data_IF_777732382613
#
_entry.id   IF_777732382613
#
_cell.length_a   1.000
_cell.length_b   1.000
_cell.length_c   1.000
_cell.angle_alpha   90.00
_cell.angle_beta   90.00
_cell.angle_gamma   90.00
#
_symmetry.space_group_name_H-M   'P 1'
#
loop_
_entity.id
_entity.type
_entity.pdbx_description
1 polymer ?
#
# COMPACT_ATOMS: atom_id res chain seq x y z
N UNK A 1 20.04 -22.84 4.49
CA UNK A 1 18.98 -22.94 5.05
C UNK A 1 18.56 -21.62 4.89
N UNK A 2 17.04 -21.73 4.63
CA UNK A 2 16.12 -21.17 4.07
C UNK A 2 15.57 -19.99 5.57
N UNK A 3 15.60 -19.10 5.37
CA UNK A 3 15.15 -18.19 6.52
C UNK A 3 14.37 -17.22 6.09
N UNK A 4 12.52 -17.22 6.78
CA UNK A 4 11.68 -16.79 5.97
C UNK A 4 12.04 -15.52 7.39
N UNK A 5 11.61 -13.92 6.64
CA UNK A 5 11.50 -12.58 7.77
C UNK A 5 10.34 -12.25 7.78
N UNK A 6 9.24 -12.50 8.91
CA UNK A 6 7.95 -12.08 8.40
C UNK A 6 8.20 -10.19 9.28
N UNK A 7 7.10 -9.75 8.48
CA UNK A 7 7.43 -7.86 8.61
C UNK A 7 7.09 -7.66 10.27
N UNK A 8 7.49 -6.70 10.42
CA UNK A 8 7.00 -6.15 11.75
C UNK A 8 5.77 -5.74 11.79
N UNK A 9 5.10 -5.85 12.81
CA UNK A 9 3.37 -5.21 13.15
C UNK A 9 3.49 -3.68 13.06
N UNK A 10 4.71 -2.87 13.34
CA UNK A 10 4.60 -1.79 12.94
C UNK A 10 4.84 -1.22 11.74
N UNK A 11 4.18 -0.14 11.15
CA UNK A 11 3.86 -0.17 9.17
C UNK A 11 5.65 0.39 9.03
N UNK A 12 6.74 0.70 9.89
CA UNK A 12 7.91 0.72 9.14
C UNK A 12 9.05 0.24 8.23
N UNK A 13 9.07 0.35 7.11
CA UNK A 13 9.92 -0.78 6.29
C UNK A 13 11.48 -1.01 6.71
N UNK A 14 11.98 0.25 7.35
CA UNK A 14 13.09 -0.01 8.01
C UNK A 14 13.55 -0.47 8.71
N UNK A 15 12.35 -0.40 9.58
CA UNK A 15 12.72 -2.09 10.69
C UNK A 15 12.78 -3.25 9.83
N UNK A 16 11.44 -3.81 9.11
CA UNK A 16 11.43 -4.81 7.90
C UNK A 16 13.01 -5.02 7.18
N UNK A 17 13.56 -3.92 6.67
CA UNK A 17 14.85 -4.09 5.62
C UNK A 17 15.93 -4.38 6.98
N UNK A 18 16.00 -3.92 8.48
CA UNK A 18 16.77 -3.80 9.13
C UNK A 18 16.99 -5.54 9.73
N UNK A 19 15.70 -5.49 9.52
CA UNK A 19 15.45 -7.47 10.38
C UNK A 19 16.39 -8.20 9.73
N UNK A 20 15.70 -7.77 7.99
CA UNK A 20 16.35 -8.90 7.13
C UNK A 20 17.62 -8.44 6.67
N UNK A 21 18.87 -7.51 7.14
CA UNK A 21 20.07 -7.21 7.26
C UNK A 21 20.65 -7.74 8.23
N UNK A 22 19.94 -8.37 9.12
CA UNK A 22 20.84 -9.07 10.66
C UNK A 22 20.96 -10.24 10.25
N UNK A 23 20.25 -10.72 10.05
CA UNK A 23 20.22 -11.94 9.15
C UNK A 23 20.85 -12.44 8.09
N UNK A 24 20.97 -11.69 7.20
CA UNK A 24 21.83 -11.31 6.27
C UNK A 24 23.54 -11.59 6.83
N UNK A 25 23.82 -10.57 7.54
CA UNK A 25 24.95 -10.32 8.41
C UNK A 25 25.76 -11.45 8.96
N UNK A 26 24.21 -12.32 9.48
CA UNK A 26 24.43 -13.69 10.50
C UNK A 26 25.10 -14.88 9.47
N UNK A 27 25.36 -14.61 8.11
CA UNK A 27 25.49 -15.72 6.95
C UNK A 27 24.73 -16.34 6.54
N UNK A 28 23.46 -16.07 6.88
CA UNK A 28 22.00 -16.41 5.98
C UNK A 28 22.20 -16.07 4.34
N UNK A 29 22.15 -17.11 3.56
CA UNK A 29 22.11 -16.10 1.92
C UNK A 29 20.38 -16.66 1.57
N UNK A 30 20.07 -17.67 1.82
CA UNK A 30 18.79 -18.29 1.51
C UNK A 30 17.97 -17.36 2.30
N UNK A 31 17.08 -15.93 2.06
CA UNK A 31 15.92 -15.29 2.69
C UNK A 31 15.00 -15.39 1.78
N UNK A 32 13.45 -15.25 2.60
CA UNK A 32 12.47 -14.63 1.93
C UNK A 32 11.84 -13.55 3.10
N UNK A 33 11.26 -13.09 2.36
CA UNK A 33 9.99 -12.36 3.12
C UNK A 33 8.65 -12.55 3.48
N UNK A 34 8.22 -12.23 4.26
CA UNK A 34 6.73 -12.72 4.47
C UNK A 34 5.79 -11.23 5.09
N UNK A 35 5.16 -11.57 3.79
CA UNK A 35 4.26 -10.23 4.00
C UNK A 35 2.94 -11.04 5.20
N UNK A 36 2.86 -10.15 6.36
CA UNK A 36 1.42 -10.74 7.25
C UNK A 36 0.68 -9.43 7.41
N UNK A 37 0.85 -8.26 7.05
CA UNK A 37 0.09 -7.21 7.53
C UNK A 37 0.60 -5.90 8.65
N UNK A 38 0.34 -5.15 8.54
CA UNK A 38 0.53 -4.51 9.69
C UNK A 38 -0.36 -3.69 10.56
N UNK A 39 -0.36 -3.11 11.68
CA UNK A 39 -1.02 -2.61 12.50
C UNK A 39 -1.37 -1.58 11.79
N UNK A 40 -3.04 -1.03 12.41
CA UNK A 40 -3.56 0.27 11.57
C UNK A 40 -4.59 0.98 12.97
N UNK A 41 -4.47 1.97 12.97
CA UNK A 41 -5.30 2.85 13.41
C UNK A 41 -6.79 2.60 12.91
N UNK A 42 -7.40 2.28 14.10
CA UNK A 42 -8.86 2.73 13.58
C UNK A 42 -9.45 0.71 13.26
N UNK A 43 -10.99 1.03 12.96
CA UNK A 43 -12.15 -0.22 12.06
C UNK A 43 -11.53 -0.73 10.85
N UNK A 44 -10.62 -1.63 10.91
CA UNK A 44 -10.52 -2.14 9.58
C UNK A 44 -11.55 -3.85 9.75
N UNK A 45 -11.75 -4.30 8.51
CA UNK A 45 -11.99 -5.78 7.90
C UNK A 45 -10.83 -6.64 8.16
N UNK A 46 -9.52 -6.09 8.28
CA UNK A 46 -8.67 -6.84 8.34
C UNK A 46 -7.73 -7.42 9.81
N UNK A 47 -7.40 -8.23 10.18
CA UNK A 47 -6.55 -8.06 12.03
C UNK A 47 -5.60 -7.47 11.78
N UNK A 48 -4.62 -7.22 10.65
CA UNK A 48 -3.36 -6.70 10.00
C UNK A 48 -3.56 -5.92 8.87
N UNK A 49 -3.79 -4.60 8.69
CA UNK A 49 -4.03 -4.35 7.44
C UNK A 49 -3.02 -4.68 6.37
N UNK A 50 -3.04 -4.81 5.64
CA UNK A 50 -2.35 -5.24 4.41
C UNK A 50 -1.25 -4.24 4.13
N UNK A 51 -1.66 -2.74 3.56
CA UNK A 51 -0.96 -2.04 3.50
C UNK A 51 0.06 -2.29 2.67
N UNK A 52 -0.20 -2.50 1.22
CA UNK A 52 0.47 -2.79 0.12
C UNK A 52 1.65 -2.31 -0.39
N UNK A 53 1.27 -1.24 -0.22
CA UNK A 53 2.31 -0.20 -0.75
C UNK A 53 3.71 -0.61 0.06
N UNK A 54 3.55 -0.68 1.06
CA UNK A 54 5.08 -1.46 1.97
C UNK A 54 5.73 -2.09 1.44
N UNK A 55 4.59 -3.43 0.92
CA UNK A 55 5.35 -5.03 0.40
C UNK A 55 5.37 -4.32 -1.01
N UNK A 56 5.34 -3.58 -1.84
CA UNK A 56 5.54 -3.38 -3.02
C UNK A 56 6.92 -2.72 -2.81
N UNK A 57 7.02 -1.71 -2.05
CA UNK A 57 8.37 -0.93 -1.92
C UNK A 57 9.61 -2.28 -1.45
N UNK A 58 9.43 -3.00 -0.73
CA UNK A 58 10.20 -4.12 -0.20
C UNK A 58 10.34 -4.80 -1.22
N UNK A 59 9.35 -5.29 -2.06
CA UNK A 59 9.60 -5.94 -3.78
C UNK A 59 10.46 -4.90 -4.38
N UNK A 60 10.48 -3.77 -4.65
CA UNK A 60 11.47 -3.25 -5.75
C UNK A 60 12.49 -3.03 -5.04
N UNK A 61 12.83 -2.67 -3.82
CA UNK A 61 13.93 -2.74 -3.15
C UNK A 61 14.77 -4.33 -3.37
N UNK A 62 14.10 -4.99 -3.06
CA UNK A 62 14.59 -6.31 -3.18
C UNK A 62 13.82 -7.44 -3.70
N UNK A 63 14.25 -7.13 -5.30
CA UNK A 63 13.41 -7.90 -6.34
C UNK A 63 14.27 -9.19 -6.48
N UNK A 64 15.51 -9.35 -6.00
CA UNK A 64 16.21 -11.26 -5.74
C UNK A 64 15.81 -12.23 -4.66
N UNK A 65 15.01 -11.07 -3.94
CA UNK A 65 14.51 -12.31 -2.53
C UNK A 65 12.97 -12.32 -2.75
N UNK A 66 12.37 -13.80 -2.61
CA UNK A 66 11.30 -14.15 -2.57
C UNK A 66 10.32 -13.73 -1.33
N UNK A 67 8.91 -13.05 -1.86
CA UNK A 67 7.96 -12.93 -1.21
C UNK A 67 7.13 -13.14 -1.08
N UNK A 68 6.39 -14.01 -0.04
CA UNK A 68 5.62 -14.66 0.43
C UNK A 68 4.53 -13.60 1.43
N UNK A 69 3.02 -14.26 1.10
CA UNK A 69 1.92 -13.48 1.42
C UNK A 69 1.25 -14.68 2.29
N UNK A 70 1.20 -14.18 3.71
CA UNK A 70 0.47 -14.67 4.77
C UNK A 70 -1.12 -14.41 5.09
N UNK A 71 -2.13 -14.67 4.39
CA UNK A 71 -3.27 -13.98 4.10
C UNK A 71 -4.10 -14.27 5.61
N UNK A 72 -3.65 -15.36 6.70
CA UNK A 72 -3.78 -15.81 7.23
C UNK A 72 -4.04 -14.51 8.60
N UNK A 73 -2.93 -13.91 8.99
CA UNK A 73 -2.39 -13.31 9.70
C UNK A 73 -2.99 -11.93 9.28
N UNK A 74 -2.94 -11.51 8.04
CA UNK A 74 -3.79 -10.24 7.02
C UNK A 74 -5.24 -10.33 7.61
N UNK A 75 -6.06 -11.13 7.16
CA UNK A 75 -7.57 -11.30 7.74
C UNK A 75 -7.71 -11.73 8.65
N UNK A 76 -7.34 -12.51 9.50
CA UNK A 76 -7.71 -12.98 11.27
C UNK A 76 -9.46 -13.90 10.98
N UNK A 77 -9.50 -14.08 9.74
CA UNK A 77 -10.95 -14.66 9.70
C UNK A 77 -10.99 -15.20 8.00
N UNK A 78 -12.18 -15.94 8.13
CA UNK A 78 -11.86 -16.83 7.00
C UNK A 78 -12.47 -16.51 5.44
N UNK A 79 -13.32 -15.82 5.40
CA UNK A 79 -14.35 -15.25 4.27
C UNK A 79 -13.55 -14.87 3.57
N UNK A 80 -12.38 -14.00 4.06
CA UNK A 80 -11.69 -13.04 3.03
C UNK A 80 -9.91 -13.34 2.87
N UNK A 81 -10.01 -14.66 2.95
CA UNK A 81 -8.81 -15.42 3.04
C UNK A 81 -8.15 -15.34 1.27
N UNK A 82 -9.31 -16.30 0.66
CA UNK A 82 -9.42 -15.95 -0.76
C UNK A 82 -8.94 -14.69 -1.36
N UNK A 83 -9.42 -13.64 -1.02
CA UNK A 83 -9.29 -12.24 -2.21
C UNK A 83 -8.04 -12.00 -1.41
N UNK A 84 -8.01 -11.92 -0.59
CA UNK A 84 -5.73 -11.38 -0.28
C UNK A 84 -5.29 -12.57 -0.56
N UNK A 85 -5.19 -13.78 -1.00
CA UNK A 85 -4.36 -14.22 -1.20
C UNK A 85 -4.18 -14.37 -2.79
N UNK A 86 -5.74 -14.07 -3.50
CA UNK A 86 -5.40 -13.57 -5.19
C UNK A 86 -5.15 -12.13 -5.33
N UNK A 87 -5.08 -11.58 -4.32
CA UNK A 87 -4.82 -10.41 -4.47
C UNK A 87 -3.08 -9.92 -4.62
N UNK A 88 -2.10 -11.04 -3.50
CA UNK A 88 -0.83 -10.73 -3.43
C UNK A 88 -0.56 -11.98 -4.70
N UNK A 89 -1.04 -12.80 -5.23
CA UNK A 89 -0.88 -13.27 -6.38
C UNK A 89 -0.63 -12.52 -7.98
N UNK A 90 -1.77 -11.55 -8.00
CA UNK A 90 -1.88 -10.12 -8.76
C UNK A 90 -1.05 -9.46 -8.36
N UNK A 91 -0.09 -8.90 -7.85
CA UNK A 91 0.85 -8.34 -7.33
C UNK A 91 2.25 -9.00 -7.09
N UNK A 92 2.23 -10.09 -7.96
CA UNK A 92 3.49 -10.65 -8.06
C UNK A 92 4.25 -11.54 -7.02
N UNK A 93 3.60 -11.66 -6.07
CA UNK A 93 3.98 -12.19 -5.29
C UNK A 93 4.58 -13.61 -5.13
N UNK A 94 5.66 -14.08 -4.84
CA UNK A 94 6.11 -15.43 -5.42
C UNK A 94 5.56 -16.97 -4.50
N UNK A 95 4.67 -16.97 -3.12
CA UNK A 95 3.96 -17.67 -2.83
C UNK A 95 2.97 -16.94 -1.52
N UNK A 96 2.42 -18.30 -1.06
CA UNK A 96 1.46 -18.62 0.01
C UNK A 96 1.75 -19.31 1.63
N UNK A 97 1.96 -18.14 2.68
CA UNK A 97 1.55 -19.59 3.57
C UNK A 97 0.40 -19.13 4.35
N UNK A 98 -0.31 -20.49 4.59
CA UNK A 98 -1.68 -20.45 5.18
C UNK A 98 -1.68 -21.55 6.32
N UNK A 99 -2.18 -21.03 6.86
CA UNK A 99 -2.59 -21.99 8.23
C UNK A 99 -3.96 -22.79 8.27
N UNK A 100 -3.76 -24.17 8.29
CA UNK A 100 -4.58 -24.98 8.04
C UNK A 100 -4.39 -25.67 9.17
N UNK A 101 -5.57 -26.27 9.60
CA UNK A 101 -5.76 -27.12 10.85
C UNK A 101 -7.27 -28.32 10.52
N UNK A 102 -6.77 -29.35 10.81
CA UNK A 102 -8.30 -31.04 11.20
C UNK A 102 -9.69 -30.33 11.61
N UNK A 103 -9.24 -29.94 12.22
CA UNK A 103 -10.32 -29.19 12.97
C UNK A 103 -10.22 -27.86 13.45
N UNK A 104 -10.44 -26.25 12.74
CA UNK A 104 -9.91 -25.68 12.96
C UNK A 104 -10.71 -24.54 14.20
N UNK A 105 -12.14 -24.87 14.53
CA UNK A 105 -12.69 -24.62 15.50
C UNK A 105 -12.09 -24.82 16.67
N UNK A 106 -11.45 -25.79 16.75
CA UNK A 106 -11.16 -26.80 17.76
C UNK A 106 -9.73 -26.31 18.37
N UNK A 107 -8.81 -26.09 17.32
CA UNK A 107 -7.77 -25.06 17.00
C UNK A 107 -7.01 -24.49 18.50
N UNK A 108 -6.01 -24.59 18.73
CA UNK A 108 -5.41 -24.32 20.01
C UNK A 108 -4.65 -22.86 20.10
N UNK A 109 -4.73 -22.13 19.10
CA UNK A 109 -4.87 -21.17 18.78
C UNK A 109 -5.20 -20.80 17.41
N UNK A 110 -4.90 -19.33 17.21
CA UNK A 110 -6.21 -18.45 16.07
C UNK A 110 -6.99 -19.30 15.21
N UNK A 111 -7.74 -19.92 15.62
CA UNK A 111 -8.78 -20.68 15.07
C UNK A 111 -9.53 -20.33 14.45
N UNK A 112 -9.93 -18.86 14.64
CA UNK A 112 -10.68 -18.23 13.67
C UNK A 112 -10.10 -17.95 11.89
N UNK A 113 -8.67 -17.86 11.94
CA UNK A 113 -8.37 -17.58 10.64
C UNK A 113 -7.81 -19.14 9.74
N UNK A 114 -7.83 -20.19 10.64
CA UNK A 114 -7.36 -21.54 10.27
C UNK A 114 -8.49 -21.97 9.14
N UNK A 115 -8.19 -22.71 8.28
CA UNK A 115 -8.85 -23.33 7.80
C UNK A 115 -8.77 -25.23 7.51
N UNK A 116 -9.67 -25.98 7.05
CA UNK A 116 -9.27 -27.27 6.66
C UNK A 116 -8.56 -27.71 5.45
N UNK A 117 -7.90 -28.92 5.21
CA UNK A 117 -6.72 -29.26 4.27
C UNK A 117 -7.47 -29.11 3.20
N UNK A 118 -9.30 -29.49 3.09
CA UNK A 118 -10.30 -29.45 2.30
C UNK A 118 -10.56 -28.24 1.36
N UNK A 119 -10.22 -27.14 2.24
CA UNK A 119 -11.00 -25.73 1.99
C UNK A 119 -9.63 -24.77 1.95
N UNK A 120 -8.36 -25.59 2.35
CA UNK A 120 -6.67 -25.06 1.46
C UNK A 120 -6.49 -25.51 -0.17
N UNK A 121 -6.73 -26.75 -0.07
CA UNK A 121 -6.90 -27.42 -1.09
C UNK A 121 -7.46 -26.52 -2.42
N UNK A 122 -9.10 -26.43 -1.97
CA UNK A 122 -10.17 -25.97 -2.71
C UNK A 122 -9.99 -24.47 -3.08
N UNK A 123 -9.36 -23.84 -2.59
CA UNK A 123 -8.79 -22.30 -2.58
C UNK A 123 -7.29 -22.00 -2.88
N UNK A 124 -6.48 -23.12 -2.96
CA UNK A 124 -5.88 -23.32 -4.08
C UNK A 124 -5.87 -23.21 -5.59
N UNK A 125 -6.61 -24.21 -5.82
CA UNK A 125 -7.24 -24.98 -7.24
C UNK A 125 -7.97 -23.54 -8.03
N UNK A 126 -8.31 -22.73 -7.19
CA UNK A 126 -9.31 -21.49 -7.53
C UNK A 126 -8.47 -20.28 -7.88
N UNK A 127 -6.99 -20.25 -7.23
CA UNK A 127 -6.57 -19.08 -7.60
C UNK A 127 -5.27 -18.89 -8.85
N UNK A 128 -5.80 -17.77 -8.98
CA UNK A 128 -5.62 -17.34 -11.02
C UNK A 128 -4.05 -17.10 -10.41
N UNK A 129 -3.32 -18.18 -11.17
CA UNK A 129 -1.66 -18.08 -11.71
C UNK A 129 -1.31 -16.80 -12.48
N UNK A 130 -0.58 -15.59 -11.98
CA UNK A 130 -0.24 -14.67 -12.96
C UNK A 130 1.08 -15.22 -13.95
N UNK A 131 1.19 -14.28 -15.04
CA UNK A 131 2.52 -14.24 -15.31
C UNK A 131 2.94 -12.75 -15.69
N UNK A 132 4.09 -12.86 -15.17
CA UNK A 132 5.08 -11.38 -15.29
C UNK A 132 4.75 -10.75 -16.72
N UNK A 133 5.02 -11.79 -17.81
CA UNK A 133 4.96 -11.42 -19.22
C UNK A 133 4.41 -12.34 -20.21
N UNK A 134 4.16 -11.91 -21.75
CA UNK A 134 3.84 -12.79 -22.41
C UNK A 134 4.62 -12.44 -23.89
N UNK A 135 4.75 -13.07 -24.43
CA UNK A 135 5.34 -13.59 -25.53
C UNK A 135 4.41 -13.18 -26.68
N UNK A 136 3.83 -11.81 -26.60
CA UNK A 136 3.38 -11.07 -28.28
C UNK A 136 3.41 -9.87 -28.07
N UNK A 137 4.63 -9.62 -29.15
CA UNK A 137 4.67 -8.45 -29.62
C UNK A 137 3.60 -7.30 -29.66
N UNK A 138 2.42 -7.64 -29.94
CA UNK A 138 1.52 -7.04 -30.31
C UNK A 138 0.57 -6.71 -28.63
N UNK A 139 0.68 -7.21 -27.82
CA UNK A 139 0.51 -6.69 -26.04
C UNK A 139 1.08 -6.03 -25.63
N UNK A 140 2.59 -6.19 -25.64
CA UNK A 140 4.23 -5.08 -25.70
C UNK A 140 3.39 -3.76 -26.59
N UNK A 141 3.31 -3.72 -27.82
CA UNK A 141 2.75 -2.29 -28.28
C UNK A 141 1.86 -1.59 -27.55
N UNK A 142 0.64 -2.44 -27.19
CA UNK A 142 -0.48 -2.05 -26.83
C UNK A 142 -0.10 -1.77 -25.25
N UNK A 143 0.13 -2.25 -24.52
CA UNK A 143 0.61 -1.78 -23.28
C UNK A 143 1.49 -0.66 -23.09
N UNK A 144 2.39 -0.36 -24.13
CA UNK A 144 3.46 0.88 -24.01
C UNK A 144 2.79 2.05 -24.38
N UNK A 145 1.80 1.97 -25.12
CA UNK A 145 0.76 3.24 -25.61
C UNK A 145 -0.02 3.27 -24.68
N UNK A 146 -0.38 2.29 -23.56
CA UNK A 146 -1.32 2.51 -22.39
C UNK A 146 -0.48 3.62 -21.26
N UNK A 147 1.06 3.28 -21.22
CA UNK A 147 2.30 3.78 -19.94
C UNK A 147 2.21 5.35 -20.42
N UNK A 148 2.44 5.54 -22.13
CA UNK A 148 2.69 6.54 -22.19
C UNK A 148 1.49 7.63 -22.08
N UNK A 149 0.25 7.35 -22.50
CA UNK A 149 -0.52 8.43 -21.94
C UNK A 149 -0.40 8.31 -20.52
N UNK A 150 -0.59 7.38 -19.59
CA UNK A 150 -0.10 7.16 -18.09
C UNK A 150 0.89 8.54 -17.73
N UNK A 151 1.89 8.44 -18.49
CA UNK A 151 3.18 9.34 -18.60
C UNK A 151 2.81 10.44 -18.74
N UNK A 152 2.20 10.69 -19.61
CA UNK A 152 1.75 12.16 -20.15
C UNK A 152 0.65 12.78 -19.11
N UNK A 153 -0.45 12.19 -18.77
CA UNK A 153 -1.33 12.41 -17.62
C UNK A 153 -0.50 12.63 -16.28
N UNK A 154 0.67 12.38 -15.50
CA UNK A 154 1.25 12.14 -14.54
C UNK A 154 1.99 13.64 -15.05
N UNK A 155 2.58 14.12 -15.68
CA UNK A 155 3.37 14.97 -16.20
C UNK A 155 2.01 16.29 -16.31
N UNK A 156 1.11 16.08 -16.87
CA UNK A 156 0.30 17.34 -16.66
C UNK A 156 -0.21 17.19 -15.54
N UNK A 157 -0.81 16.71 -14.55
CA UNK A 157 -0.68 16.42 -12.73
C UNK A 157 0.57 16.83 -12.03
N UNK A 158 1.78 16.92 -12.49
CA UNK A 158 2.92 17.64 -10.97
C UNK A 158 2.49 18.38 -12.01
N UNK A 159 2.74 19.42 -13.31
CA UNK A 159 2.60 20.56 -13.69
C UNK A 159 1.14 21.41 -12.98
N UNK A 160 0.21 20.70 -12.78
CA UNK A 160 -1.03 21.48 -11.81
C UNK A 160 -0.63 22.11 -10.42
N UNK A 161 -0.04 20.80 -10.11
CA UNK A 161 0.53 20.50 -8.52
C UNK A 161 1.85 21.72 -8.51
N UNK A 162 2.46 22.22 -8.87
CA UNK A 162 3.80 23.17 -9.05
C UNK A 162 2.70 24.20 -9.57
N UNK A 163 2.01 24.76 -9.92
CA UNK A 163 1.00 25.72 -9.94
C UNK A 163 0.44 26.10 -8.90
N UNK A 164 -0.19 25.04 -8.59
CA UNK A 164 -1.03 24.89 -7.44
C UNK A 164 -0.49 25.39 -6.16
N UNK A 165 0.96 24.91 -5.53
CA UNK A 165 2.32 25.60 -4.63
C UNK A 165 2.24 26.73 -5.42
N UNK A 166 2.31 27.73 -6.47
CA UNK A 166 2.59 29.08 -6.28
C UNK A 166 1.56 30.21 -6.08
N UNK A 167 0.51 29.70 -6.42
CA UNK A 167 -0.96 29.98 -5.46
C UNK A 167 -0.40 29.64 -3.58
N UNK A 168 -0.46 29.00 -2.91
CA UNK A 168 -0.46 28.45 -1.82
C UNK A 168 0.91 29.47 -1.48
N UNK A 169 2.09 29.62 -1.86
CA UNK A 169 3.01 30.65 -1.47
C UNK A 169 2.34 32.12 -1.71
N UNK A 170 1.82 32.77 -2.64
CA UNK A 170 1.17 33.79 -2.52
C UNK A 170 0.06 33.92 -1.68
N UNK A 171 -0.72 33.00 -1.21
CA UNK A 171 -1.23 33.07 0.00
C UNK A 171 -0.62 33.01 1.30
N UNK A 172 0.80 32.65 1.78
CA UNK A 172 1.74 32.54 2.38
C UNK A 172 2.08 33.95 2.99
N UNK A 173 2.38 34.72 1.65
CA UNK A 173 2.95 36.38 1.43
C UNK A 173 1.93 37.10 2.28
N UNK A 174 0.41 36.68 1.91
CA UNK A 174 -0.61 37.57 2.53
C UNK A 174 -1.08 36.98 3.16
N UNK A 175 -0.62 36.10 4.07
CA UNK A 175 -0.56 35.89 5.75
C UNK A 175 0.59 36.18 6.43
N UNK A 176 1.63 36.23 5.87
CA UNK A 176 2.59 36.98 6.65
C UNK A 176 2.56 38.32 6.92
N UNK A 177 1.64 38.98 5.74
CA UNK A 177 1.50 40.27 5.61
C UNK A 177 0.68 40.85 6.67
N UNK A 178 -0.31 40.26 7.09
CA UNK A 178 -1.90 39.87 7.93
C UNK A 178 -1.19 39.60 9.32
N UNK A 179 -0.24 38.71 9.85
CA UNK A 179 -0.28 37.89 10.81
C UNK A 179 -0.84 37.14 11.08
N UNK A 180 -1.64 36.37 10.01
CA UNK A 180 -2.49 35.03 9.80
C UNK A 180 -1.35 33.97 10.40
N UNK A 181 -2.24 32.89 10.80
CA UNK A 181 -2.10 31.18 11.32
C UNK A 181 -2.12 30.86 9.21
N UNK A 182 -0.55 29.98 9.37
CA UNK A 182 -1.15 29.23 8.15
C UNK A 182 -1.99 28.01 8.20
N UNK A 183 -2.33 27.22 9.35
CA UNK A 183 -3.21 26.79 9.02
C UNK A 183 -5.11 27.03 9.50
N UNK A 184 -6.29 26.76 8.52
CA UNK A 184 -7.38 27.43 8.47
C UNK A 184 -8.08 26.33 8.42
N UNK A 185 -8.63 25.66 9.84
CA UNK A 185 -9.18 24.19 9.90
C UNK A 185 -10.73 24.52 9.42
N UNK A 186 -11.16 25.23 9.33
CA UNK A 186 -12.34 25.34 8.70
C UNK A 186 -12.85 25.05 6.57
N UNK A 187 -11.70 25.99 6.65
CA UNK A 187 -11.09 25.99 5.23
C UNK A 187 -10.72 24.69 4.63
N UNK A 188 -10.07 24.07 5.33
CA UNK A 188 -9.45 22.66 5.32
C UNK A 188 -10.54 21.57 4.83
N UNK A 189 -11.50 21.69 5.84
CA UNK A 189 -13.11 20.81 5.96
C UNK A 189 -13.67 21.23 4.57
N UNK A 190 -13.60 22.39 4.27
CA UNK A 190 -14.39 22.75 3.01
C UNK A 190 -13.97 21.84 1.76
N UNK A 191 -12.01 22.31 1.53
CA UNK A 191 -11.61 21.62 0.33
C UNK A 191 -11.77 19.81 0.41
N UNK A 192 -11.36 19.41 1.31
CA UNK A 192 -11.82 18.39 1.55
C UNK A 192 -13.20 17.13 1.37
N UNK A 193 -14.14 18.28 1.80
CA UNK A 193 -15.67 17.89 1.36
C UNK A 193 -15.74 17.94 0.01
N UNK A 194 -15.36 19.63 -0.66
CA UNK A 194 -15.37 19.27 -2.06
C UNK A 194 -14.94 18.67 -2.70
N UNK A 195 -13.59 17.86 -2.66
CA UNK A 195 -12.87 17.10 -3.34
C UNK A 195 -13.65 15.75 -3.10
N UNK A 196 -13.70 15.29 -2.11
CA UNK A 196 -13.96 14.00 -1.87
C UNK A 196 -15.59 13.92 -3.33
N UNK A 197 -16.57 14.79 -2.51
CA UNK A 197 -17.98 15.06 -3.41
C UNK A 197 -17.72 15.10 -5.00
N UNK A 198 -16.55 15.72 -5.38
CA UNK A 198 -15.98 15.77 -6.73
C UNK A 198 -15.56 14.49 -7.26
N UNK A 199 -14.56 14.03 -6.71
CA UNK A 199 -13.84 12.46 -7.01
C UNK A 199 -14.67 11.14 -6.97
N UNK A 200 -15.18 11.53 -6.12
CA UNK A 200 -16.38 10.06 -5.98
C UNK A 200 -17.36 10.11 -7.35
N UNK A 201 -17.31 11.25 -7.83
CA UNK A 201 -18.32 11.58 -9.01
C UNK A 201 -17.59 10.93 -10.07
N UNK A 202 -16.47 11.05 -10.19
CA UNK A 202 -15.22 10.69 -11.13
C UNK A 202 -14.63 9.29 -10.77
N UNK A 203 -15.51 8.73 -10.04
CA UNK A 203 -15.31 7.23 -9.82
C UNK A 203 -13.96 7.26 -8.70
N UNK A 204 -13.33 7.78 -8.69
CA UNK A 204 -12.22 7.93 -7.40
C UNK A 204 -12.48 7.71 -5.80
N UNK A 205 -11.92 6.41 -5.21
CA UNK A 205 -12.80 6.06 -3.85
C UNK A 205 -12.20 7.16 -2.87
N UNK A 206 -12.94 7.37 -1.95
CA UNK A 206 -12.83 8.29 -0.54
C UNK A 206 -11.73 8.77 0.31
N UNK A 207 -11.29 7.26 0.31
CA UNK A 207 -9.65 6.98 0.23
C UNK A 207 -8.40 7.67 0.03
N UNK A 208 -8.87 7.24 -1.66
CA UNK A 208 -7.97 7.70 -2.44
C UNK A 208 -7.56 9.39 -1.95
N UNK A 209 -9.43 10.10 -2.43
CA UNK A 209 -8.82 11.08 -2.75
C UNK A 209 -8.87 12.07 -1.37
N UNK A 210 -9.34 11.09 0.24
CA UNK A 210 -8.40 12.19 1.19
C UNK A 210 -7.29 12.04 1.48
N UNK A 211 -6.33 11.27 1.32
CA UNK A 211 -5.24 10.50 1.72
C UNK A 211 -4.31 11.51 0.29
N UNK A 212 -4.48 11.54 -1.18
CA UNK A 212 -4.03 12.55 -1.55
C UNK A 212 -4.01 14.25 -1.19
N UNK A 213 -5.17 14.48 -1.38
CA UNK A 213 -5.93 16.12 -0.42
C UNK A 213 -4.80 16.15 1.01
N UNK A 214 -4.63 14.99 1.62
CA UNK A 214 -3.89 15.74 2.84
C UNK A 214 -2.24 15.81 2.36
N UNK A 215 -1.91 14.93 1.44
CA UNK A 215 -0.87 15.05 1.27
C UNK A 215 -0.06 16.72 0.18
N UNK A 216 -1.44 16.99 -0.77
CA UNK A 216 -1.42 18.18 -1.62
C UNK A 216 -1.08 19.49 -0.15
N UNK A 217 -2.29 19.13 0.58
CA UNK A 217 -2.24 20.26 1.69
C UNK A 217 -1.05 20.30 2.88
N UNK A 218 -0.45 19.00 3.01
CA UNK A 218 0.89 18.98 3.47
C UNK A 218 1.78 19.75 3.38
N UNK A 219 1.89 19.35 1.49
CA UNK A 219 2.76 20.58 0.94
C UNK A 219 2.28 22.11 0.87
N UNK A 220 1.35 22.54 0.52
CA UNK A 220 0.88 23.83 0.31
C UNK A 220 1.25 23.94 2.03
N UNK A 221 1.04 23.57 3.38
CA UNK A 221 2.08 24.39 4.43
C UNK A 221 3.17 24.69 3.96
N UNK A 222 3.89 23.42 3.86
CA UNK A 222 5.28 23.47 3.71
C UNK A 222 5.88 24.42 2.94
N UNK A 223 4.80 24.95 1.40
CA UNK A 223 5.22 25.99 1.14
C UNK A 223 5.42 27.61 1.41
N UNK A 224 3.76 27.59 2.31
CA UNK A 224 3.62 28.46 3.07
C UNK A 224 4.19 29.12 4.18
N UNK A 225 5.09 27.89 4.48
CA UNK A 225 5.78 28.22 6.14
C UNK A 225 7.80 28.63 5.51
N UNK A 226 7.33 28.13 4.57
CA UNK A 226 9.19 28.66 3.86
C UNK A 226 8.94 30.34 3.65
N UNK A 227 7.78 30.66 2.74
CA UNK A 227 7.71 31.89 2.51
C UNK A 227 7.43 33.10 3.93
N UNK A 228 6.96 32.31 4.98
CA UNK A 228 6.26 33.35 6.15
C UNK A 228 7.64 33.80 7.02
N UNK A 229 8.51 32.62 6.78
CA UNK A 229 9.67 32.23 7.67
C UNK A 229 10.82 32.50 7.42
N UNK A 230 11.10 32.86 6.31
CA UNK A 230 11.44 33.62 5.42
C UNK A 230 12.06 35.23 5.23
#
# INVERSE_FOLDING_TARGET
MLFRSKNPINPDLELWIGGMERIAKAGIEDLGLIHRGFSSYGNTEYRNAPMWHLAIEMKRRFSNIPMINDPSHICGRRDILQDVAQKAIDLDFDGLIIESHIDPDNAWSDAKQQITPEVLKTMLEAIRWRKEDVASAEYHAALEKLRQQINQLDDELLQVLSTRMKVAEKIGEYKKNNDITILQTNRWNEILGRAVGKGSKLGLSEDFITRYMDAVHMESINHQNKIMNN
#
